data_IF_912190932710
#
_entry.id   IF_912190932710
#
_cell.length_a   1.000
_cell.length_b   1.000
_cell.length_c   1.000
_cell.angle_alpha   90.00
_cell.angle_beta   90.00
_cell.angle_gamma   90.00
#
_symmetry.space_group_name_H-M   'P 1'
#
loop_
_entity.id
_entity.type
_entity.pdbx_description
1 polymer ?
#
# COMPACT_ATOMS: atom_id res chain seq x y z
N UNK A 1 -67.89 -22.22 12.45
CA UNK A 1 -67.01 -22.02 11.29
C UNK A 1 -65.89 -20.78 12.16
N UNK A 2 -65.12 -22.13 12.50
CA UNK A 2 -63.40 -21.60 12.83
C UNK A 2 -62.84 -21.07 12.23
N UNK A 3 -62.05 -20.47 11.81
CA UNK A 3 -60.91 -19.68 11.00
C UNK A 3 -59.43 -20.24 11.53
N UNK A 4 -58.29 -21.39 11.04
CA UNK A 4 -57.20 -20.92 11.92
C UNK A 4 -56.68 -20.16 11.14
N UNK A 5 -55.70 -19.16 11.59
CA UNK A 5 -54.98 -17.98 11.05
C UNK A 5 -53.67 -19.46 11.08
N UNK A 6 -52.77 -19.35 10.32
CA UNK A 6 -51.47 -19.77 9.96
C UNK A 6 -50.35 -18.71 10.46
N UNK A 7 -49.86 -17.84 11.34
CA UNK A 7 -48.58 -17.62 11.66
C UNK A 7 -47.05 -18.00 10.46
N UNK A 8 -47.03 -17.74 9.78
CA UNK A 8 -45.58 -18.06 9.14
C UNK A 8 -44.47 -16.95 9.97
N UNK A 9 -43.75 -17.79 10.68
CA UNK A 9 -42.45 -17.22 11.27
C UNK A 9 -41.66 -17.42 10.23
N UNK A 10 -41.34 -16.69 9.37
CA UNK A 10 -39.95 -15.77 8.86
C UNK A 10 -38.85 -16.31 9.59
N UNK A 11 -38.06 -17.49 9.94
CA UNK A 11 -36.83 -17.89 10.53
C UNK A 11 -35.91 -17.11 9.35
N UNK A 12 -35.23 -16.35 9.64
CA UNK A 12 -34.00 -16.05 8.75
C UNK A 12 -32.92 -16.69 9.17
N UNK A 13 -32.29 -17.13 8.18
CA UNK A 13 -31.05 -17.94 8.77
C UNK A 13 -30.05 -17.15 8.55
N UNK A 14 -29.33 -16.47 9.33
CA UNK A 14 -27.59 -15.85 9.03
C UNK A 14 -26.92 -16.93 8.83
N UNK A 15 -27.05 -16.93 7.63
CA UNK A 15 -25.81 -17.67 6.68
C UNK A 15 -24.32 -16.57 7.73
N UNK A 16 -23.83 -17.37 8.63
CA UNK A 16 -22.44 -16.61 9.10
C UNK A 16 -22.09 -17.70 8.24
N UNK A 17 -21.31 -16.95 6.91
CA UNK A 17 -20.13 -17.78 5.89
C UNK A 17 -18.95 -17.35 7.00
N UNK A 18 -18.47 -18.68 7.12
CA UNK A 18 -17.05 -18.77 7.66
C UNK A 18 -16.54 -17.74 6.84
N UNK A 19 -15.25 -16.84 7.44
CA UNK A 19 -14.34 -15.96 6.54
C UNK A 19 -13.49 -16.74 5.99
N UNK A 20 -13.72 -17.64 5.22
CA UNK A 20 -12.53 -18.28 4.64
C UNK A 20 -11.32 -17.66 4.07
N UNK A 21 -9.68 -17.67 4.65
CA UNK A 21 -8.55 -16.57 4.31
C UNK A 21 -8.30 -17.68 2.88
N UNK A 22 -8.56 -16.54 1.89
CA UNK A 22 -7.84 -17.22 0.49
C UNK A 22 -6.60 -17.07 0.24
N UNK A 23 -5.83 -17.47 -0.86
CA UNK A 23 -4.65 -16.79 -1.22
C UNK A 23 -4.05 -17.57 -2.36
N UNK A 24 -3.30 -17.28 -3.22
CA UNK A 24 -3.11 -17.34 -4.21
C UNK A 24 -1.60 -16.83 -5.30
N UNK A 25 -1.79 -17.17 -6.48
CA UNK A 25 -1.26 -16.03 -7.56
C UNK A 25 -1.82 -15.78 -8.54
N UNK A 26 -2.00 -14.85 -8.34
CA UNK A 26 -2.91 -14.12 -10.13
C UNK A 26 -1.25 -13.75 -11.32
N UNK A 27 -1.96 -14.26 -12.35
CA UNK A 27 -0.49 -13.27 -13.57
C UNK A 27 -0.72 -12.73 -13.70
N UNK A 28 0.33 -11.74 -13.96
CA UNK A 28 0.94 -10.30 -14.03
C UNK A 28 1.65 -10.62 -15.59
N UNK A 29 1.71 -9.51 -16.76
CA UNK A 29 2.62 -9.55 -17.35
C UNK A 29 3.82 -9.72 -17.27
N UNK A 30 4.73 -11.08 -18.00
CA UNK A 30 5.99 -11.24 -17.49
C UNK A 30 6.23 -11.85 -15.84
N UNK A 31 5.08 -12.04 -15.41
CA UNK A 31 5.11 -12.92 -13.96
C UNK A 31 3.79 -13.07 -13.19
N UNK A 32 4.05 -12.99 -11.62
CA UNK A 32 2.72 -13.19 -11.05
C UNK A 32 2.85 -12.66 -9.89
N UNK A 33 1.53 -12.20 -9.31
CA UNK A 33 1.68 -12.08 -7.64
C UNK A 33 1.36 -12.75 -6.90
N UNK A 34 1.58 -12.88 -5.62
CA UNK A 34 0.86 -13.47 -4.87
C UNK A 34 0.15 -12.43 -3.65
N UNK A 35 -0.81 -12.98 -3.67
CA UNK A 35 -2.00 -12.63 -2.52
C UNK A 35 -3.17 -13.35 -1.50
N UNK A 36 -3.24 -12.73 -0.46
CA UNK A 36 -4.23 -12.53 0.37
C UNK A 36 -5.43 -12.39 0.58
N UNK A 37 -6.67 -13.04 0.90
CA UNK A 37 -7.94 -12.42 0.96
C UNK A 37 -8.74 -12.68 2.26
N UNK A 38 -9.64 -12.07 2.97
CA UNK A 38 -9.53 -12.50 4.30
C UNK A 38 -11.21 -11.27 4.26
N UNK A 39 -12.59 -11.95 4.60
CA UNK A 39 -13.71 -11.52 4.89
C UNK A 39 -14.42 -11.29 3.43
N UNK A 40 -15.70 -10.35 3.81
CA UNK A 40 -16.48 -10.50 2.48
C UNK A 40 -16.69 -8.72 2.62
N UNK A 41 -17.53 -8.12 1.39
CA UNK A 41 -18.19 -7.25 0.90
C UNK A 41 -17.09 -6.44 0.29
N UNK A 42 -17.38 -5.34 0.59
CA UNK A 42 -16.47 -3.94 0.00
C UNK A 42 -15.02 -4.33 -0.34
N UNK A 43 -14.34 -4.31 -1.35
CA UNK A 43 -12.74 -4.29 -1.05
C UNK A 43 -12.21 -3.36 -0.87
N UNK A 44 -11.36 -3.67 -0.02
CA UNK A 44 -9.99 -3.18 0.98
C UNK A 44 -8.75 -3.94 0.21
N UNK A 45 -7.88 -2.76 -0.43
CA UNK A 45 -6.79 -3.43 -0.45
C UNK A 45 -5.54 -2.58 0.07
N UNK A 46 -4.71 -3.14 0.59
CA UNK A 46 -3.34 -2.66 1.43
C UNK A 46 -2.26 -2.93 0.38
N UNK A 47 -1.25 -2.44 1.14
CA UNK A 47 0.09 -1.95 -0.58
C UNK A 47 1.35 -1.46 0.38
N UNK A 48 2.12 -2.21 0.56
CA UNK A 48 3.26 -2.40 1.00
C UNK A 48 4.05 -1.76 0.89
N UNK A 49 5.09 -1.41 2.01
CA UNK A 49 6.22 -0.53 1.51
C UNK A 49 7.53 -1.35 0.97
N UNK A 50 8.40 -0.23 0.49
CA UNK A 50 9.78 -1.20 0.34
C UNK A 50 10.45 -2.00 1.13
N UNK A 51 11.02 -3.14 0.50
CA UNK A 51 11.95 -3.92 1.70
C UNK A 51 10.97 -4.73 2.67
N UNK A 52 9.82 -4.52 1.97
CA UNK A 52 8.75 -5.30 2.83
C UNK A 52 7.58 -6.08 2.11
N UNK A 53 6.70 -6.62 2.92
CA UNK A 53 5.80 -7.42 2.30
C UNK A 53 4.33 -7.66 2.76
N UNK A 54 3.40 -7.98 2.42
CA UNK A 54 1.73 -8.26 2.83
C UNK A 54 1.77 -8.44 4.53
N UNK A 55 3.01 -8.64 5.13
CA UNK A 55 2.71 -9.51 6.35
C UNK A 55 2.87 -7.96 7.31
N UNK A 56 3.20 -7.10 6.72
CA UNK A 56 3.46 -5.67 7.40
C UNK A 56 1.93 -5.14 7.99
N UNK A 57 0.97 -5.72 7.34
CA UNK A 57 -0.46 -5.15 7.01
C UNK A 57 -1.35 -6.16 8.32
N UNK A 58 -0.53 -7.16 8.95
CA UNK A 58 -1.23 -8.09 9.69
C UNK A 58 -2.31 -7.45 10.58
N UNK A 59 -2.25 -6.54 11.47
CA UNK A 59 -3.03 -5.80 12.39
C UNK A 59 -4.33 -5.24 11.63
N UNK A 60 -4.04 -4.71 10.41
CA UNK A 60 -5.32 -3.99 9.62
C UNK A 60 -5.90 -4.85 9.29
N UNK A 61 -5.25 -6.36 8.61
CA UNK A 61 -6.31 -7.55 7.88
C UNK A 61 -7.02 -7.44 9.11
N UNK A 62 -6.89 -8.17 10.61
CA UNK A 62 -7.38 -8.26 11.53
C UNK A 62 -8.78 -7.30 12.35
N UNK A 63 -8.10 -6.14 11.46
CA UNK A 63 -9.33 -4.92 12.12
C UNK A 63 -10.77 -4.34 11.15
N UNK A 64 -10.73 -5.06 9.91
CA UNK A 64 -10.88 -4.84 8.66
C UNK A 64 -11.68 -5.78 8.21
N UNK A 65 -11.11 -7.20 8.45
CA UNK A 65 -12.12 -8.25 8.14
C UNK A 65 -13.04 -8.39 8.47
N UNK A 66 -13.95 -8.27 8.93
CA UNK A 66 -15.12 -7.85 9.92
C UNK A 66 -16.22 -7.49 9.01
N UNK A 67 -15.54 -6.49 8.33
CA UNK A 67 -16.54 -5.37 7.58
C UNK A 67 -15.96 -5.59 6.31
N UNK A 68 -14.83 -6.07 5.54
CA UNK A 68 -14.79 -5.50 4.21
C UNK A 68 -13.95 -6.52 3.73
N UNK A 69 -13.85 -7.02 2.37
CA UNK A 69 -13.39 -8.14 1.44
C UNK A 69 -12.04 -7.56 1.93
N UNK A 70 -10.88 -8.01 2.49
CA UNK A 70 -9.52 -7.51 2.58
C UNK A 70 -8.45 -7.29 1.45
N UNK A 71 -8.29 -7.11 1.14
CA UNK A 71 -6.62 -7.98 0.26
C UNK A 71 -5.24 -7.61 -0.04
N UNK A 72 -4.42 -8.04 1.00
CA UNK A 72 -3.13 -8.01 0.82
C UNK A 72 -2.60 -8.52 -0.10
N UNK A 73 -1.28 -8.04 -0.72
CA UNK A 73 -0.61 -8.76 -2.02
C UNK A 73 1.05 -8.58 -1.41
N UNK A 74 1.85 -9.41 -2.10
CA UNK A 74 3.35 -9.11 -2.65
C UNK A 74 3.69 -8.29 -3.45
N UNK A 75 4.11 -6.92 -3.97
CA UNK A 75 4.14 -6.38 -5.04
C UNK A 75 5.21 -7.14 -5.82
N UNK A 76 5.53 -6.78 -7.14
CA UNK A 76 6.58 -7.19 -8.03
C UNK A 76 8.03 -6.90 -7.38
N UNK A 77 9.03 -8.15 -7.01
CA UNK A 77 10.04 -8.12 -6.37
C UNK A 77 10.26 -8.19 -5.53
N UNK A 78 8.83 -8.24 -4.75
CA UNK A 78 9.12 -8.12 -3.16
C UNK A 78 8.38 -9.81 -3.06
N UNK A 79 8.04 -10.12 -1.60
CA UNK A 79 7.82 -11.68 -0.60
C UNK A 79 7.75 -12.61 -1.60
N UNK A 80 6.66 -13.51 -1.89
CA UNK A 80 6.39 -14.53 -2.58
C UNK A 80 5.73 -14.38 -4.43
N UNK A 81 5.78 -12.89 -4.70
CA UNK A 81 6.04 -12.64 -6.01
C UNK A 81 6.87 -12.59 -7.10
N UNK A 82 6.65 -12.73 -8.59
CA UNK A 82 7.74 -12.51 -9.59
C UNK A 82 8.72 -11.73 -9.28
N UNK A 83 10.58 -12.24 -9.24
CA UNK A 83 11.44 -11.25 -9.17
C UNK A 83 11.46 -9.88 -10.36
N UNK A 84 11.77 -8.87 -9.88
CA UNK A 84 12.39 -8.25 -11.00
C UNK A 84 13.47 -8.76 -11.83
N UNK A 85 13.44 -8.07 -12.92
CA UNK A 85 15.10 -7.87 -13.91
C UNK A 85 14.76 -6.88 -14.55
N UNK A 86 16.25 -6.48 -14.78
CA UNK A 86 16.81 -4.99 -15.56
C UNK A 86 16.15 -4.84 -17.04
N UNK A 87 15.78 -6.23 -17.52
CA UNK A 87 15.31 -5.91 -18.78
C UNK A 87 13.37 -5.63 -18.60
N UNK A 88 13.06 -6.12 -18.26
CA UNK A 88 11.54 -5.66 -17.78
C UNK A 88 11.18 -4.27 -17.34
N UNK A 89 10.09 -3.91 -18.63
CA UNK A 89 9.45 -2.78 -18.22
C UNK A 89 8.19 -2.97 -17.76
N UNK A 90 7.81 -2.49 -16.73
CA UNK A 90 6.39 -2.92 -16.18
C UNK A 90 6.32 -1.57 -15.03
N UNK A 91 4.84 -1.07 -14.52
CA UNK A 91 4.27 -0.23 -13.46
C UNK A 91 3.67 -1.13 -12.64
N UNK A 92 4.19 -0.73 -10.86
CA UNK A 92 3.46 -1.62 -10.05
C UNK A 92 2.03 -0.90 -9.99
N UNK A 93 2.01 0.21 -10.38
CA UNK A 93 0.51 0.57 -10.63
C UNK A 93 -1.02 -0.56 -11.37
N UNK A 94 0.29 -0.73 -12.46
CA UNK A 94 -0.80 -1.66 -13.44
C UNK A 94 -0.48 -3.08 -13.37
N UNK A 95 0.48 -3.44 -12.75
CA UNK A 95 0.52 -4.43 -11.52
C UNK A 95 -0.67 -4.66 -10.64
N UNK A 96 -1.02 -3.70 -10.03
CA UNK A 96 -2.40 -3.68 -9.47
C UNK A 96 -3.34 -3.55 -9.64
N UNK A 97 -3.33 -2.75 -11.11
CA UNK A 97 -4.86 -3.01 -11.59
C UNK A 97 -4.92 -4.34 -12.00
N UNK A 98 -3.85 -4.87 -12.60
CA UNK A 98 -3.98 -6.67 -12.96
C UNK A 98 -4.58 -7.33 -11.84
N UNK A 99 -4.15 -6.99 -10.19
CA UNK A 99 -4.22 -7.49 -9.60
C UNK A 99 -6.41 -7.48 -9.28
N UNK A 100 -6.70 -6.66 -9.53
CA UNK A 100 -8.06 -6.56 -9.47
C UNK A 100 -8.83 -6.78 -10.49
N UNK A 101 -8.49 -6.73 -11.59
CA UNK A 101 -9.17 -7.37 -12.46
C UNK A 101 -8.99 -9.02 -12.75
N UNK A 102 -8.14 -9.83 -12.30
CA UNK A 102 -8.16 -11.12 -11.99
C UNK A 102 -8.97 -11.55 -10.76
N UNK A 103 -9.38 -10.63 -9.67
CA UNK A 103 -9.92 -10.80 -8.56
C UNK A 103 -11.42 -10.34 -8.74
N UNK A 104 -11.75 -9.79 -10.14
CA UNK A 104 -13.00 -9.03 -10.69
C UNK A 104 -13.67 -7.86 -9.54
N UNK A 105 -12.87 -7.25 -9.44
CA UNK A 105 -12.29 -6.15 -8.28
C UNK A 105 -12.86 -4.65 -9.51
N UNK A 106 -13.72 -4.15 -9.84
CA UNK A 106 -13.98 -3.20 -10.44
C UNK A 106 -13.39 -1.89 -10.03
N UNK A 107 -13.58 -1.85 -8.55
CA UNK A 107 -13.58 -0.41 -7.89
C UNK A 107 -13.09 -0.73 -6.31
N UNK A 108 -11.86 -0.76 -5.76
CA UNK A 108 -11.87 -0.87 -4.31
C UNK A 108 -11.33 0.42 -3.55
N UNK A 109 -11.37 0.32 -2.09
CA UNK A 109 -11.03 1.00 -1.15
C UNK A 109 -9.35 1.19 -1.01
N UNK A 110 -8.31 1.78 -1.45
CA UNK A 110 -6.85 1.45 -1.59
C UNK A 110 -5.76 2.27 -0.33
N UNK A 111 -5.57 1.17 0.28
CA UNK A 111 -4.57 1.68 1.43
C UNK A 111 -3.30 1.83 1.18
N UNK A 112 -2.22 2.67 0.75
CA UNK A 112 -0.92 2.41 0.48
C UNK A 112 0.48 2.94 1.42
N UNK A 113 1.02 2.59 2.23
CA UNK A 113 2.40 3.02 3.19
C UNK A 113 3.60 2.99 2.13
N UNK A 114 4.32 4.33 2.18
CA UNK A 114 5.49 4.55 1.52
C UNK A 114 5.32 4.15 0.50
N UNK A 115 6.38 2.73 -0.29
CA UNK A 115 5.92 2.52 -1.72
C UNK A 115 4.48 2.47 -2.02
N UNK A 116 3.99 1.74 -1.38
CA UNK A 116 2.52 1.38 -1.36
C UNK A 116 1.96 2.83 -1.30
N UNK A 117 2.33 3.55 -0.79
CA UNK A 117 1.43 4.88 -1.34
C UNK A 117 1.82 5.96 -2.28
N UNK A 118 3.10 5.25 -2.91
CA UNK A 118 3.60 5.67 -4.45
C UNK A 118 2.63 4.84 -5.63
N UNK A 119 2.23 4.00 -5.27
CA UNK A 119 1.52 3.42 -6.06
C UNK A 119 0.14 3.34 -6.09
N UNK A 120 -0.11 3.48 -4.64
CA UNK A 120 -1.88 4.16 -4.77
C UNK A 120 -2.06 5.67 -5.18
N UNK A 121 -0.66 6.52 -5.25
CA UNK A 121 -0.85 7.29 -5.95
C UNK A 121 -0.84 8.09 -7.26
N UNK A 122 -0.22 6.96 -8.33
CA UNK A 122 -0.21 6.25 -9.49
C UNK A 122 -1.44 5.89 -9.81
N UNK A 123 -2.11 5.05 -9.04
CA UNK A 123 -3.30 4.47 -9.16
C UNK A 123 -4.58 5.78 -9.36
N UNK A 124 -4.14 6.58 -8.43
CA UNK A 124 -5.20 7.93 -8.09
C UNK A 124 -5.03 8.97 -9.98
N UNK A 125 -3.76 9.12 -10.16
CA UNK A 125 -3.67 9.68 -11.24
C UNK A 125 -4.26 8.99 -12.78
N UNK A 126 -3.86 7.38 -12.34
CA UNK A 126 -3.75 7.43 -14.30
C UNK A 126 -5.43 6.03 -14.05
N UNK A 127 -5.71 5.96 -12.79
CA UNK A 127 -6.98 4.90 -12.80
C UNK A 127 -8.14 5.55 -11.93
N UNK A 128 -8.17 6.79 -11.67
CA UNK A 128 -9.30 7.04 -10.59
C UNK A 128 -10.67 6.78 -10.36
N UNK A 129 -11.08 5.97 -11.82
CA UNK A 129 -12.17 5.02 -12.00
C UNK A 129 -12.28 4.15 -11.05
N UNK A 130 -10.54 2.95 -11.05
CA UNK A 130 -10.62 1.98 -10.44
C UNK A 130 -10.70 2.24 -8.23
N UNK A 131 -10.69 3.14 -8.00
CA UNK A 131 -11.30 3.84 -6.66
C UNK A 131 -12.67 4.56 -6.11
N UNK A 132 -13.03 3.51 -4.89
CA UNK A 132 -13.86 4.09 -4.10
C UNK A 132 -13.24 4.96 -2.98
N UNK A 133 -12.34 4.90 -2.83
CA UNK A 133 -11.40 6.09 -1.90
C UNK A 133 -9.69 5.66 -1.71
N UNK A 134 -9.09 6.68 -1.57
CA UNK A 134 -7.23 6.15 -1.59
C UNK A 134 -6.93 6.92 -0.08
N UNK A 135 -6.13 6.13 0.58
CA UNK A 135 -5.13 6.85 1.64
C UNK A 135 -3.49 6.56 1.59
N UNK A 136 -3.32 7.36 1.41
CA UNK A 136 -1.70 7.92 1.29
C UNK A 136 -1.14 8.06 2.47
N UNK A 137 -0.20 6.78 2.86
CA UNK A 137 0.80 7.31 4.16
C UNK A 137 1.79 6.89 3.96
N UNK A 138 2.18 8.07 4.77
CA UNK A 138 4.36 8.04 4.32
C UNK A 138 4.88 8.38 2.84
N UNK A 139 3.77 8.45 2.21
CA UNK A 139 4.15 8.32 0.29
C UNK A 139 2.71 9.14 -0.52
N UNK A 140 3.48 9.53 -1.60
CA UNK A 140 2.09 9.94 -2.19
C UNK A 140 3.26 9.37 -3.47
N UNK A 141 2.44 10.14 -4.96
CA UNK A 141 3.45 9.95 -5.99
C UNK A 141 4.69 10.54 -5.98
N UNK A 142 5.45 9.60 -6.38
CA UNK A 142 6.84 10.40 -6.86
C UNK A 142 7.50 11.62 -7.56
N UNK A 143 8.44 11.99 -7.01
CA UNK A 143 8.89 13.09 -8.03
C UNK A 143 10.05 12.51 -9.08
N UNK A 144 10.03 11.15 -9.12
CA UNK A 144 11.04 10.23 -10.23
C UNK A 144 10.52 11.07 -11.59
N UNK A 145 11.31 10.85 -12.33
CA UNK A 145 11.05 10.19 -13.58
C UNK A 145 9.86 8.94 -14.32
N UNK A 146 9.01 9.22 -15.19
CA UNK A 146 7.93 8.45 -15.67
C UNK A 146 8.90 6.92 -15.87
N UNK A 147 7.64 5.86 -16.42
CA UNK A 147 7.90 4.70 -16.79
C UNK A 147 8.59 5.02 -17.99
N UNK A 148 8.24 5.67 -18.77
CA UNK A 148 7.61 6.49 -19.75
C UNK A 148 8.96 7.35 -20.43
N UNK A 149 9.90 7.84 -19.19
CA UNK A 149 10.80 8.64 -19.18
C UNK A 149 12.35 7.21 -19.27
N UNK A 150 12.92 7.04 -19.98
CA UNK A 150 14.69 7.06 -20.11
C UNK A 150 15.32 7.41 -18.64
N UNK A 151 16.43 6.39 -17.97
CA UNK A 151 17.08 6.93 -16.93
C UNK A 151 18.05 8.48 -17.54
N UNK A 152 18.30 8.88 -17.20
CA UNK A 152 19.24 10.09 -17.51
C UNK A 152 20.74 8.93 -17.34
N UNK A 153 22.02 9.80 -17.64
CA UNK A 153 23.01 9.44 -17.15
C UNK A 153 23.59 9.88 -15.91
N UNK A 154 23.73 10.78 -15.46
CA UNK A 154 23.30 11.13 -13.91
C UNK A 154 22.23 10.22 -12.84
N UNK A 155 21.41 9.92 -13.06
CA UNK A 155 20.52 8.84 -12.52
C UNK A 155 21.18 7.54 -12.56
N UNK A 156 22.01 7.17 -13.84
CA UNK A 156 22.21 5.81 -13.92
C UNK A 156 23.81 5.91 -12.81
N UNK A 157 24.21 6.82 -13.06
CA UNK A 157 25.82 7.32 -12.26
C UNK A 157 25.44 7.32 -10.93
N UNK A 158 24.21 7.65 -10.30
CA UNK A 158 24.04 7.90 -8.96
C UNK A 158 23.42 6.47 -8.14
N UNK A 159 22.64 5.61 -8.85
CA UNK A 159 22.58 4.79 -8.93
C UNK A 159 23.87 3.61 -8.56
N UNK A 160 24.51 3.72 -9.41
CA UNK A 160 25.18 2.91 -9.84
C UNK A 160 26.79 3.21 -8.48
N UNK A 161 26.80 4.05 -8.27
CA UNK A 161 27.41 4.63 -6.97
C UNK A 161 26.79 4.22 -5.64
N UNK A 162 25.59 4.02 -5.74
CA UNK A 162 24.71 3.40 -4.36
C UNK A 162 24.83 1.79 -4.35
N UNK A 163 25.37 0.88 -5.57
CA UNK A 163 25.24 -0.48 -5.87
C UNK A 163 26.77 -0.71 -5.45
N UNK A 164 27.88 0.17 -5.88
CA UNK A 164 28.92 -0.37 -5.66
C UNK A 164 29.32 -0.45 -4.11
N UNK A 165 28.34 0.83 -3.25
CA UNK A 165 28.73 1.31 -2.01
C UNK A 165 28.20 -0.03 -1.13
N UNK A 166 27.12 -0.64 -1.75
CA UNK A 166 26.08 -1.51 -1.13
C UNK A 166 27.33 -2.82 -1.26
N UNK A 167 27.76 -2.96 -2.63
CA UNK A 167 28.66 -4.12 -2.51
C UNK A 167 30.04 -4.40 -1.72
N UNK A 168 30.65 -2.54 -1.52
CA UNK A 168 31.36 -2.60 -0.98
C UNK A 168 31.06 -2.91 0.68
N UNK A 169 30.01 -2.37 1.19
CA UNK A 169 29.49 -2.84 2.56
C UNK A 169 28.99 -4.24 2.91
N UNK A 170 28.58 -4.79 1.98
CA UNK A 170 27.61 -5.66 2.06
C UNK A 170 26.45 -5.92 2.34
N UNK A 171 25.51 -6.52 1.79
CA UNK A 171 24.30 -6.29 1.68
C UNK A 171 23.39 -6.18 2.76
N UNK A 172 24.30 -7.47 3.84
CA UNK A 172 23.30 -7.35 5.02
C UNK A 172 23.51 -6.40 6.15
N UNK A 173 24.65 -5.53 5.72
CA UNK A 173 25.36 -4.25 6.46
C UNK A 173 23.98 -3.49 6.44
N UNK A 174 23.86 -3.08 4.76
CA UNK A 174 22.90 -2.05 4.66
C UNK A 174 21.43 -2.28 4.51
N UNK A 175 21.10 -3.65 4.63
CA UNK A 175 19.78 -4.25 5.61
C UNK A 175 19.54 -3.64 6.62
N UNK A 176 21.27 -4.14 7.45
CA UNK A 176 20.87 -3.37 8.79
C UNK A 176 20.64 -1.57 9.54
N UNK A 177 21.70 -1.13 8.19
CA UNK A 177 21.09 0.52 8.39
C UNK A 177 19.72 0.77 7.83
N UNK A 178 19.13 0.21 6.87
CA UNK A 178 17.67 0.61 6.91
C UNK A 178 16.89 0.09 7.18
N UNK A 179 17.04 -1.00 8.51
CA UNK A 179 16.08 -1.51 9.21
C UNK A 179 16.84 -0.47 10.49
N UNK A 180 17.51 0.00 11.11
CA UNK A 180 18.04 1.00 12.00
C UNK A 180 17.19 2.47 11.67
N UNK A 181 17.17 2.89 10.11
CA UNK A 181 16.62 3.86 10.42
C UNK A 181 14.89 4.10 10.25
N UNK A 182 14.28 2.93 9.85
CA UNK A 182 13.02 2.76 9.68
C UNK A 182 12.61 2.41 11.43
N UNK A 183 13.65 2.09 12.49
CA UNK A 183 13.43 2.07 13.80
C UNK A 183 13.53 3.17 14.21
N UNK A 184 13.28 4.50 13.82
CA UNK A 184 13.23 5.98 14.14
C UNK A 184 12.17 6.39 14.22
N UNK A 185 11.32 5.69 15.26
CA UNK A 185 10.15 5.61 15.12
C UNK A 185 9.81 6.28 17.00
N UNK A 186 8.24 6.14 17.13
CA UNK A 186 8.05 7.02 18.08
C UNK A 186 7.72 5.67 19.81
N UNK A 187 7.35 6.25 21.15
CA UNK A 187 7.73 5.64 21.86
C UNK A 187 7.01 3.66 22.03
N UNK A 188 6.17 3.27 20.71
CA UNK A 188 5.97 1.94 20.69
C UNK A 188 6.84 1.20 19.44
N UNK A 189 7.95 2.00 19.05
CA UNK A 189 8.91 1.22 17.84
C UNK A 189 9.24 0.42 18.21
N UNK A 190 9.31 -0.41 19.53
CA UNK A 190 9.97 -1.48 19.99
C UNK A 190 9.09 -3.01 19.39
N UNK A 191 7.55 -2.59 19.45
CA UNK A 191 6.64 -3.57 19.29
C UNK A 191 7.41 -4.14 17.77
N UNK A 192 7.19 -3.52 16.87
CA UNK A 192 7.81 -3.48 15.38
C UNK A 192 8.97 -4.31 15.21
N UNK A 193 9.85 -4.22 15.53
CA UNK A 193 11.44 -4.62 15.95
C UNK A 193 11.28 -5.77 15.33
N UNK A 194 11.30 -7.04 16.02
CA UNK A 194 11.33 -8.16 15.59
C UNK A 194 10.28 -8.96 14.45
N UNK A 195 8.90 -7.95 13.97
CA UNK A 195 8.45 -8.10 12.98
C UNK A 195 9.05 -7.67 11.34
N UNK A 196 9.08 -6.36 11.61
CA UNK A 196 9.77 -5.82 10.76
C UNK A 196 11.44 -6.49 10.14
N UNK A 197 12.03 -6.42 11.53
CA UNK A 197 13.42 -6.61 11.04
C UNK A 197 12.99 -9.07 10.30
N UNK A 198 12.59 -9.16 10.66
CA UNK A 198 11.76 -10.03 9.86
C UNK A 198 11.28 -10.52 8.16
N UNK A 199 11.05 -9.15 7.69
CA UNK A 199 10.14 -8.88 6.90
C UNK A 199 12.02 -8.34 5.86
N UNK A 200 12.44 -7.32 6.32
CA UNK A 200 13.63 -6.86 5.54
C UNK A 200 15.06 -7.77 5.54
N UNK A 201 14.90 -8.62 6.54
CA UNK A 201 16.64 -9.91 5.97
C UNK A 201 15.48 -11.06 5.13
N UNK A 202 14.48 -11.30 4.90
CA UNK A 202 14.01 -11.90 4.06
C UNK A 202 14.08 -11.53 2.45
N UNK A 203 13.63 -10.30 2.67
CA UNK A 203 14.27 -9.49 1.37
C UNK A 203 15.29 -9.59 0.81
N UNK A 204 15.38 -9.90 -0.88
CA UNK A 204 16.24 -10.47 -1.43
C UNK A 204 17.60 -9.22 -1.33
N UNK A 205 16.48 -7.85 -1.29
CA UNK A 205 18.23 -6.72 -1.37
C UNK A 205 17.63 -6.37 -3.22
N UNK A 206 17.44 -7.16 -4.32
CA UNK A 206 17.78 -6.90 -5.58
C UNK A 206 17.24 -5.16 -5.94
N UNK A 207 16.15 -4.48 -5.75
CA UNK A 207 16.29 -3.18 -5.80
C UNK A 207 17.38 -2.19 -5.30
N UNK A 208 18.09 -2.76 -4.97
CA UNK A 208 19.34 -1.85 -3.81
C UNK A 208 20.52 -2.23 -4.60
N UNK A 209 20.37 -3.62 -5.50
CA UNK A 209 21.65 -4.03 -6.16
C UNK A 209 22.12 -4.29 -7.40
N UNK A 210 20.80 -3.78 -8.22
CA UNK A 210 20.68 -3.96 -9.74
C UNK A 210 20.20 -2.51 -9.93
N UNK A 211 20.50 -2.15 -11.20
CA UNK A 211 19.62 -1.02 -12.02
C UNK A 211 18.59 -1.52 -12.59
N UNK A 212 17.56 -0.83 -11.65
CA UNK A 212 16.34 -1.00 -11.71
C UNK A 212 15.77 0.07 -12.94
N UNK A 213 14.83 -0.61 -13.67
CA UNK A 213 14.33 0.37 -14.77
C UNK A 213 13.09 1.26 -13.61
N UNK A 214 12.70 2.47 -14.41
CA UNK A 214 11.46 3.04 -13.81
C UNK A 214 10.40 2.08 -13.57
N UNK A 215 9.74 1.96 -12.67
CA UNK A 215 8.14 1.09 -12.19
C UNK A 215 7.03 1.44 -11.75
N UNK A 216 7.09 2.93 -11.90
CA UNK A 216 6.29 4.00 -11.40
C UNK A 216 5.93 4.89 -12.41
N UNK A 217 4.68 5.31 -12.39
CA UNK A 217 4.08 7.18 -12.82
C UNK A 217 4.93 8.53 -13.04
N UNK A 218 5.65 8.45 -11.35
CA UNK A 218 6.15 9.53 -11.05
C UNK A 218 5.92 10.48 -11.24
N UNK A 219 6.66 11.73 -11.64
CA UNK A 219 6.42 12.64 -12.22
C UNK A 219 4.93 12.72 -13.67
N UNK A 220 5.01 12.06 -14.14
CA UNK A 220 3.61 12.12 -14.78
C UNK A 220 2.34 12.40 -14.13
N UNK A 221 2.05 11.20 -13.14
CA UNK A 221 1.42 10.66 -12.15
C UNK A 221 0.62 11.95 -11.32
N UNK A 222 2.05 12.76 -11.08
CA UNK A 222 1.45 14.49 -10.42
C UNK A 222 0.99 15.09 -10.94
N UNK A 223 1.72 15.33 -12.20
CA UNK A 223 1.34 16.33 -13.30
C UNK A 223 -0.16 15.90 -13.94
N UNK A 224 -0.18 14.81 -14.02
CA UNK A 224 -2.07 14.59 -14.46
C UNK A 224 -2.84 14.46 -13.57
N UNK A 225 -2.63 14.12 -12.09
CA UNK A 225 -3.22 14.58 -10.87
C UNK A 225 -3.58 16.06 -10.63
N UNK A 226 -2.57 17.28 -11.05
CA UNK A 226 -3.07 18.31 -11.11
C UNK A 226 -3.88 18.73 -11.99
N UNK A 227 -3.23 18.57 -13.25
CA UNK A 227 -4.53 18.27 -14.78
C UNK A 227 -5.92 18.02 -13.97
N UNK A 228 -6.12 16.73 -13.92
CA UNK A 228 -7.34 16.06 -14.04
C UNK A 228 -8.29 16.31 -12.47
N UNK A 229 -7.69 16.48 -11.47
CA UNK A 229 -8.24 16.74 -9.99
C UNK A 229 -9.00 15.89 -9.85
N UNK A 230 -9.21 15.14 -10.08
CA UNK A 230 -9.71 13.40 -9.39
C UNK A 230 -10.69 13.49 -8.23
N UNK A 231 -11.84 13.38 -8.31
CA UNK A 231 -12.50 13.83 -7.19
C UNK A 231 -12.20 12.62 -5.97
N UNK A 232 -12.07 11.83 -6.30
CA UNK A 232 -12.07 10.63 -5.15
C UNK A 232 -11.44 10.60 -4.33
N UNK A 233 -12.27 10.90 -2.90
CA UNK A 233 -12.05 10.74 -1.64
C UNK A 233 -10.64 10.23 -1.59
N UNK A 234 -9.74 11.15 -0.44
CA UNK A 234 -8.23 11.44 -0.74
C UNK A 234 -7.95 11.30 0.81
N UNK A 235 -7.28 10.55 1.52
CA UNK A 235 -6.79 10.74 3.12
C UNK A 235 -5.45 10.67 2.86
N UNK A 236 -4.36 12.16 3.17
CA UNK A 236 -3.07 11.57 3.64
C UNK A 236 -2.82 11.75 5.07
N UNK A 237 -2.20 10.31 5.15
CA UNK A 237 -1.78 10.05 6.95
C UNK A 237 0.34 10.63 6.83
N UNK A 238 0.27 11.47 7.84
CA UNK A 238 2.11 11.35 8.13
C UNK A 238 1.69 11.00 9.83
N UNK A 239 3.34 10.22 10.22
CA UNK A 239 3.94 9.96 11.54
C UNK A 239 3.75 11.23 11.65
N UNK A 240 3.73 11.61 13.43
CA UNK A 240 4.64 12.42 14.00
C UNK A 240 5.24 12.54 14.93
N UNK A 241 6.51 12.80 15.35
CA UNK A 241 7.13 12.27 16.29
C UNK A 241 7.16 13.93 17.21
N UNK A 242 6.87 13.99 18.43
CA UNK A 242 7.21 15.35 19.25
C UNK A 242 8.34 15.99 19.44
N UNK A 243 9.07 15.69 19.40
CA UNK A 243 11.02 16.36 18.99
C UNK A 243 10.63 16.55 17.41
N UNK A 244 10.03 16.37 16.52
CA UNK A 244 10.19 16.93 15.16
C UNK A 244 9.03 18.14 15.25
N UNK A 245 9.35 19.22 13.72
CA UNK A 245 8.31 19.55 13.26
C UNK A 245 7.29 19.06 13.16
N UNK A 246 6.23 19.39 12.97
CA UNK A 246 5.11 19.01 12.59
C UNK A 246 4.91 18.65 10.94
N UNK A 247 4.49 17.54 10.49
CA UNK A 247 4.44 17.20 9.26
C UNK A 247 3.29 18.55 8.39
N UNK A 248 3.81 18.97 7.15
CA UNK A 248 3.40 19.45 6.43
C UNK A 248 1.89 18.47 5.16
N UNK A 249 0.80 19.35 5.53
CA UNK A 249 0.03 18.83 3.95
C UNK A 249 0.43 18.28 3.04
N UNK A 250 -0.05 17.57 2.58
CA UNK A 250 0.66 16.69 0.74
C UNK A 250 0.63 18.34 -0.11
N UNK A 251 1.90 18.27 -0.86
CA UNK A 251 1.47 19.52 -2.55
C UNK A 251 1.02 19.38 -3.29
N UNK A 252 -0.24 17.77 -3.24
CA UNK A 252 -1.38 17.36 -4.09
C UNK A 252 -2.82 18.10 -3.57
N UNK A 253 -3.24 18.06 -2.35
CA UNK A 253 -3.95 18.68 -1.62
C UNK A 253 -4.60 19.55 -2.27
N UNK A 254 -4.20 20.38 -3.19
CA UNK A 254 -5.18 21.85 -3.88
C UNK A 254 -5.53 21.36 -5.06
N UNK A 255 -5.40 20.17 -5.09
CA UNK A 255 -5.26 19.74 -6.69
C UNK A 255 -6.58 18.46 -6.31
N UNK A 256 -6.89 18.51 -5.22
CA UNK A 256 -7.56 16.99 -4.45
C UNK A 256 -9.17 17.71 -3.58
N UNK A 257 -10.29 17.73 -4.66
CA UNK A 257 -10.81 18.63 -4.01
C UNK A 257 -11.82 17.72 -2.62
N UNK A 258 -11.55 16.69 -2.86
CA UNK A 258 -12.15 15.49 -1.73
C UNK A 258 -10.97 15.07 -0.73
N UNK A 259 -10.06 15.80 -0.63
CA UNK A 259 -9.00 15.45 0.25
C UNK A 259 -8.68 15.75 1.59
N UNK A 260 -8.34 15.36 2.48
CA UNK A 260 -8.13 15.70 4.12
C UNK A 260 -6.36 15.08 4.76
N UNK A 261 -5.88 15.39 5.46
CA UNK A 261 -4.74 15.30 6.15
C UNK A 261 -4.93 14.89 7.46
N UNK A 262 -4.31 13.42 7.98
CA UNK A 262 -4.27 13.23 9.11
C UNK A 262 -3.23 12.75 9.42
N UNK A 263 -2.52 12.98 11.20
CA UNK A 263 -1.45 12.83 12.05
C UNK A 263 -1.47 11.36 12.71
N UNK A 264 -0.33 10.74 12.77
CA UNK A 264 -0.32 9.71 13.93
C UNK A 264 0.58 10.00 15.02
N UNK A 265 0.56 10.38 15.96
CA UNK A 265 0.98 10.93 16.87
C UNK A 265 1.75 10.25 17.42
N UNK A 266 3.06 10.47 17.74
CA UNK A 266 3.96 9.27 18.54
C UNK A 266 4.33 8.28 17.82
N UNK A 267 4.98 8.67 16.42
CA UNK A 267 4.93 7.40 15.31
C UNK A 267 6.63 7.56 14.72
N UNK A 268 6.70 6.89 14.31
CA UNK A 268 8.23 6.92 13.24
C UNK A 268 6.99 6.28 11.51
N UNK A 269 8.10 6.18 10.56
CA UNK A 269 7.52 5.86 8.80
C UNK A 269 6.51 4.51 9.18
N UNK A 270 6.86 3.61 10.03
CA UNK A 270 6.22 2.20 10.09
C UNK A 270 4.71 2.61 10.51
N UNK A 271 3.77 3.97 10.91
CA UNK A 271 3.05 4.13 11.86
C UNK A 271 1.70 3.45 11.62
N UNK A 272 1.57 2.58 10.90
CA UNK A 272 0.65 1.51 11.08
C UNK A 272 0.84 0.35 11.63
N UNK A 273 1.94 -0.08 11.67
CA UNK A 273 2.58 -0.96 12.82
C UNK A 273 2.56 -0.64 14.43
N UNK A 274 3.47 0.81 14.31
CA UNK A 274 4.07 1.75 15.74
C UNK A 274 2.40 1.74 16.23
N UNK A 275 1.46 2.36 15.65
CA UNK A 275 0.25 2.40 16.43
C UNK A 275 -1.04 2.24 15.61
N UNK A 276 -1.15 0.85 15.43
CA UNK A 276 -2.09 0.40 14.61
C UNK A 276 -3.76 0.68 14.94
N UNK A 277 -4.08 1.16 16.50
CA UNK A 277 -5.19 0.97 16.90
C UNK A 277 -5.72 2.82 16.30
N UNK A 278 -4.52 3.95 16.44
CA UNK A 278 -4.63 5.37 15.83
C UNK A 278 -5.24 4.86 14.45
N UNK A 279 -4.14 4.45 13.39
CA UNK A 279 -3.82 3.60 12.12
C UNK A 279 -5.42 3.62 11.74
N UNK A 280 -5.92 2.28 12.30
CA UNK A 280 -7.41 1.59 12.48
C UNK A 280 -8.14 2.38 12.51
N UNK A 281 -8.05 3.53 13.39
CA UNK A 281 -9.53 4.19 13.97
C UNK A 281 -9.57 4.93 12.38
N UNK A 282 -8.66 5.97 12.51
CA UNK A 282 -8.21 6.91 11.09
C UNK A 282 -8.81 6.35 10.01
N UNK A 283 -8.30 5.65 9.50
CA UNK A 283 -8.53 4.62 8.45
C UNK A 283 -10.37 4.47 8.22
N UNK A 284 -10.78 3.51 9.50
CA UNK A 284 -11.88 2.70 9.70
C UNK A 284 -12.96 4.25 9.50
N UNK A 285 -12.66 5.86 10.11
CA UNK A 285 -13.78 6.20 10.09
C UNK A 285 -13.58 6.93 8.68
N UNK A 286 -12.21 7.49 7.63
CA UNK A 286 -12.43 7.93 6.62
C UNK A 286 -13.00 7.10 5.58
N UNK A 287 -13.33 5.58 5.74
CA UNK A 287 -13.72 4.61 5.03
C UNK A 287 -15.10 4.72 5.09
N UNK A 288 -15.78 4.78 6.54
CA UNK A 288 -17.08 4.90 7.09
C UNK A 288 -17.94 5.83 6.15
N UNK A 289 -17.32 7.23 5.94
CA UNK A 289 -18.19 8.16 5.31
C UNK A 289 -17.41 8.17 3.83
N UNK A 290 -17.05 7.20 3.32
CA UNK A 290 -17.12 6.92 1.83
C UNK A 290 -17.61 5.88 1.28
N UNK A 291 -18.63 4.97 2.51
CA UNK A 291 -19.15 3.99 1.80
C UNK A 291 -20.67 4.50 0.45
N UNK A 292 -20.49 4.05 -0.50
CA UNK A 292 -21.34 4.09 -1.67
C UNK A 292 -22.09 2.79 -1.84
#
# INVERSE_FOLDING_TARGET
>A
MKGFFWLLTWMGVLLTGEVVARGGYIAVPEGRLYYEEQGAGTPLIFVHGHSLDRRMWREQVEAFKAHYRVIVYDARGYGRSSKQREDLRFTHCDDLVALMDALQIPKAHVVGLSMGGFIAGDLLAMYPERLLSVVLAEGETRSTPSVNEPMTADERAAKQASIDRIEEQGLRAYKRGWFEQLMQGGSQVERIRRPLWRMIRAWDGWQATHHETHCYYGREARRLTAERRPAVPTLFISAHRPEKAAPRPSSLMPHLPNSRFETIPDSGHMCNMEQPEIFNRIVSQFLAENQF
#
